data_IF_509956428822
#
_entry.id   IF_509956428822
#
_cell.length_a   1.000
_cell.length_b   1.000
_cell.length_c   1.000
_cell.angle_alpha   90.00
_cell.angle_beta   90.00
_cell.angle_gamma   90.00
#
_symmetry.space_group_name_H-M   'P 1'
#
loop_
_entity.id
_entity.type
_entity.pdbx_description
1 polymer ?
#
# COMPACT_ATOMS: atom_id res chain seq x y z
N UNK A 1 -22.43 6.92 15.02
CA UNK A 1 -23.10 5.73 15.10
C UNK A 1 -22.90 5.54 16.46
N UNK A 2 -21.67 5.04 16.71
CA UNK A 2 -21.17 4.24 18.28
C UNK A 2 -22.13 5.11 19.57
N UNK A 3 -21.33 6.85 19.86
CA UNK A 3 -21.48 7.44 20.66
C UNK A 3 -23.38 7.72 21.02
N UNK A 4 -24.19 8.05 20.15
CA UNK A 4 -25.53 7.76 19.77
C UNK A 4 -26.39 6.39 20.23
N UNK A 5 -25.66 5.22 19.68
CA UNK A 5 -26.32 4.10 20.86
C UNK A 5 -25.85 3.61 21.77
N UNK A 6 -24.76 4.14 22.32
CA UNK A 6 -24.66 4.16 23.91
C UNK A 6 -25.38 5.07 24.17
N UNK A 7 -25.65 6.32 24.47
CA UNK A 7 -26.28 7.07 24.74
C UNK A 7 -28.12 6.63 24.69
N UNK A 8 -28.63 6.14 23.66
CA UNK A 8 -29.94 5.47 23.96
C UNK A 8 -30.00 3.85 24.78
N UNK A 9 -28.82 3.56 24.89
CA UNK A 9 -29.18 2.01 25.54
C UNK A 9 -28.67 2.25 27.55
N UNK A 10 -28.66 3.93 27.42
CA UNK A 10 -27.74 4.08 28.78
C UNK A 10 -29.17 3.97 29.67
N UNK A 11 -29.42 4.11 30.67
CA UNK A 11 -30.53 4.23 31.40
C UNK A 11 -30.89 5.89 32.04
N UNK A 12 -29.86 6.42 31.95
CA UNK A 12 -30.08 7.82 33.06
C UNK A 12 -30.26 8.27 31.40
N UNK A 13 -30.86 9.87 31.65
CA UNK A 13 -31.11 10.95 30.52
C UNK A 13 -29.70 11.31 29.93
N UNK A 14 -29.07 11.78 31.17
CA UNK A 14 -27.71 12.29 30.70
C UNK A 14 -26.40 11.32 30.87
N UNK A 15 -25.52 11.17 29.90
CA UNK A 15 -24.68 10.26 30.02
C UNK A 15 -23.14 10.93 30.09
N UNK A 16 -22.48 10.91 31.36
CA UNK A 16 -21.21 11.38 31.26
C UNK A 16 -20.40 10.04 31.10
N UNK A 17 -19.34 10.58 30.13
CA UNK A 17 -18.51 9.93 29.12
C UNK A 17 -17.36 10.98 28.36
N UNK A 18 -16.33 10.32 28.09
CA UNK A 18 -15.15 10.72 27.79
C UNK A 18 -14.44 9.75 26.53
N UNK A 19 -14.17 10.52 25.47
CA UNK A 19 -13.94 10.44 24.44
C UNK A 19 -12.39 10.45 24.53
N UNK A 20 -11.70 9.15 24.67
CA UNK A 20 -9.43 9.30 24.72
C UNK A 20 -9.65 8.94 23.22
N UNK A 21 -8.63 9.97 23.15
CA UNK A 21 -7.98 9.34 21.45
C UNK A 21 -6.55 8.66 21.85
N UNK A 22 -6.72 7.36 21.42
CA UNK A 22 -6.17 6.29 21.77
C UNK A 22 -5.46 6.25 20.36
N UNK A 23 -3.70 6.18 20.24
CA UNK A 23 -2.54 6.42 19.20
C UNK A 23 -2.48 4.77 19.13
N UNK A 24 -2.67 4.27 18.47
CA UNK A 24 -2.41 2.79 18.31
C UNK A 24 -1.47 2.76 17.22
N UNK A 25 -0.45 2.07 16.99
CA UNK A 25 0.25 1.85 16.09
C UNK A 25 -0.33 1.61 14.36
N UNK A 26 -0.89 1.93 14.07
CA UNK A 26 -1.50 1.81 12.84
C UNK A 26 -2.74 1.23 12.51
N UNK A 27 -4.02 1.49 12.92
CA UNK A 27 -5.39 1.23 12.41
C UNK A 27 -5.18 1.62 11.51
N UNK A 28 -4.90 0.27 9.63
CA UNK A 28 -4.91 0.12 8.72
C UNK A 28 -4.25 1.26 7.58
N UNK A 29 -2.71 1.26 7.81
CA UNK A 29 -1.68 1.99 7.27
C UNK A 29 -2.05 1.70 5.55
N UNK A 30 -2.35 3.26 5.14
CA UNK A 30 -2.91 3.22 3.58
C UNK A 30 -1.67 3.70 2.93
N UNK A 31 -1.31 2.55 2.07
CA UNK A 31 -0.20 2.74 1.09
C UNK A 31 -0.44 2.81 -0.16
N UNK A 32 0.61 3.93 -1.18
CA UNK A 32 0.34 4.72 -2.28
C UNK A 32 0.46 3.28 -3.09
N UNK A 33 1.30 2.13 -2.57
CA UNK A 33 1.79 1.31 -3.14
C UNK A 33 1.63 -0.25 -2.77
N UNK A 34 2.46 -0.91 -3.48
CA UNK A 34 3.46 -2.17 -2.67
C UNK A 34 4.36 -3.00 -2.56
N UNK A 35 5.01 -3.14 -2.05
CA UNK A 35 6.03 -3.63 -2.45
C UNK A 35 6.24 -5.32 -2.17
N UNK A 36 6.96 -5.96 -2.87
CA UNK A 36 6.77 -7.10 -2.91
C UNK A 36 8.02 -8.23 -3.70
N UNK A 37 8.52 -9.40 -3.40
CA UNK A 37 9.74 -9.84 -3.80
C UNK A 37 9.19 -10.93 -4.63
N UNK A 38 9.90 -11.36 -5.80
CA UNK A 38 9.54 -12.37 -6.64
C UNK A 38 10.03 -13.99 -5.89
N UNK A 39 9.45 -14.61 -5.95
CA UNK A 39 10.36 -15.95 -5.83
C UNK A 39 11.80 -16.35 -5.98
N UNK A 40 12.24 -15.78 -7.30
CA UNK A 40 13.34 -16.62 -7.99
C UNK A 40 13.56 -14.91 -8.59
N UNK A 41 15.12 -14.89 -8.33
CA UNK A 41 15.76 -13.87 -8.99
C UNK A 41 15.67 -13.44 -10.38
N UNK A 42 15.38 -12.18 -11.27
CA UNK A 42 15.15 -12.21 -12.76
C UNK A 42 16.41 -11.38 -12.67
N UNK A 43 17.03 -11.92 -14.17
CA UNK A 43 17.92 -10.48 -14.92
C UNK A 43 17.30 -9.45 -15.49
N UNK A 44 17.51 -8.91 -16.32
CA UNK A 44 16.80 -7.35 -16.96
C UNK A 44 16.01 -8.18 -18.19
N UNK A 45 16.22 -9.00 -18.46
CA UNK A 45 15.43 -9.18 -20.20
C UNK A 45 14.24 -10.03 -19.51
N UNK A 46 14.78 -11.27 -18.89
CA UNK A 46 13.44 -11.86 -18.08
C UNK A 46 12.46 -10.87 -17.23
N UNK A 47 13.13 -9.84 -16.63
CA UNK A 47 11.72 -9.54 -15.99
C UNK A 47 10.96 -8.32 -16.84
N UNK A 48 11.63 -8.11 -17.79
CA UNK A 48 11.33 -6.95 -19.16
C UNK A 48 9.98 -7.99 -19.45
N UNK A 49 9.82 -9.21 -19.90
CA UNK A 49 9.16 -10.38 -20.17
C UNK A 49 8.16 -10.74 -19.61
N UNK A 50 8.69 -10.96 -18.22
CA UNK A 50 7.62 -11.17 -16.88
C UNK A 50 7.00 -9.93 -16.87
N UNK A 51 6.98 -8.33 -16.93
CA UNK A 51 6.44 -7.19 -17.02
C UNK A 51 4.97 -7.09 -17.96
N UNK A 52 5.64 -7.42 -19.22
CA UNK A 52 4.94 -7.39 -20.13
C UNK A 52 3.50 -8.31 -20.44
N UNK A 53 4.04 -9.49 -20.05
CA UNK A 53 3.13 -10.92 -19.73
C UNK A 53 2.05 -10.39 -18.58
N UNK A 54 2.47 -9.81 -17.50
CA UNK A 54 1.65 -9.29 -16.63
C UNK A 54 0.93 -8.02 -17.26
N UNK A 55 1.10 -7.55 -18.08
CA UNK A 55 0.47 -6.16 -18.49
C UNK A 55 0.59 -6.09 -20.30
N UNK A 56 -0.21 -6.98 -20.74
CA UNK A 56 0.17 -7.92 -22.21
C UNK A 56 0.07 -6.02 -22.89
N UNK A 57 -0.99 -5.23 -22.49
CA UNK A 57 -1.42 -3.77 -23.21
C UNK A 57 0.04 -2.51 -23.06
N UNK A 58 0.48 -3.02 -22.07
CA UNK A 58 1.30 -1.71 -21.28
C UNK A 58 2.56 -1.36 -22.69
N UNK A 59 2.86 0.10 -23.05
CA UNK A 59 3.80 0.32 -23.53
C UNK A 59 4.71 1.03 -22.48
N UNK A 60 5.69 -0.31 -21.78
CA UNK A 60 6.76 -0.20 -20.89
C UNK A 60 8.06 0.44 -20.85
N UNK A 61 8.48 1.30 -20.37
CA UNK A 61 9.78 1.76 -20.61
C UNK A 61 10.42 1.90 -19.45
N UNK A 62 11.95 1.55 -19.04
CA UNK A 62 12.77 1.05 -18.55
C UNK A 62 14.08 2.39 -18.45
N UNK A 63 14.35 2.91 -17.66
CA UNK A 63 15.65 3.75 -16.96
C UNK A 63 15.99 3.40 -15.94
N UNK A 64 17.39 4.34 -15.44
CA UNK A 64 18.55 4.00 -14.54
C UNK A 64 19.39 2.51 -14.97
N UNK A 65 20.00 2.41 -13.55
CA UNK A 65 20.99 1.52 -13.40
C UNK A 65 20.38 0.12 -13.72
N UNK A 66 21.20 -0.67 -14.27
CA UNK A 66 20.52 -1.85 -15.17
C UNK A 66 20.88 -2.87 -13.76
N UNK A 67 20.33 -3.65 -12.61
CA UNK A 67 20.99 -4.23 -11.48
C UNK A 67 20.99 -5.55 -12.04
N UNK A 68 22.06 -5.81 -11.71
CA UNK A 68 22.26 -7.91 -12.03
C UNK A 68 21.49 -8.43 -11.83
N UNK A 69 21.00 -8.41 -10.99
CA UNK A 69 19.41 -9.35 -10.51
C UNK A 69 18.25 -8.34 -9.84
N UNK A 70 16.97 -8.65 -10.08
CA UNK A 70 16.06 -8.32 -9.89
C UNK A 70 15.26 -9.10 -8.98
N UNK A 71 14.63 -8.82 -8.06
CA UNK A 71 13.97 -9.61 -6.97
C UNK A 71 12.30 -8.66 -6.25
N UNK A 72 13.48 -7.92 -5.42
CA UNK A 72 12.60 -6.93 -4.72
C UNK A 72 12.11 -5.86 -5.59
N UNK A 73 10.66 -5.81 -5.40
CA UNK A 73 9.90 -4.72 -6.85
C UNK A 73 9.03 -3.81 -5.40
N UNK A 74 9.09 -2.37 -5.95
CA UNK A 74 7.97 -1.38 -5.39
C UNK A 74 7.04 -1.40 -6.68
N UNK A 75 6.12 -1.44 -6.20
CA UNK A 75 4.84 -0.95 -7.70
C UNK A 75 3.93 0.58 -6.69
N UNK A 76 3.54 1.17 -7.83
CA UNK A 76 3.16 2.29 -7.70
C UNK A 76 2.25 2.56 -8.90
N UNK A 77 1.08 2.68 -8.51
CA UNK A 77 -0.08 3.19 -9.98
C UNK A 77 -0.10 4.69 -9.88
N UNK A 78 -0.29 5.52 -10.96
CA UNK A 78 -0.54 6.80 -11.52
C UNK A 78 1.33 7.15 -11.63
N UNK A 79 1.22 8.65 -10.91
CA UNK A 79 2.64 9.20 -11.14
C UNK A 79 3.06 8.90 -9.27
N UNK A 80 4.61 8.42 -9.71
CA UNK A 80 5.33 8.11 -8.58
C UNK A 80 6.81 7.95 -8.23
N UNK A 81 6.86 9.51 -9.16
CA UNK A 81 8.25 9.40 -9.84
C UNK A 81 8.86 10.02 -8.26
N UNK A 82 8.61 10.60 -7.32
CA UNK A 82 8.58 11.29 -6.19
C UNK A 82 9.24 10.18 -4.86
N UNK A 83 9.22 8.90 -5.66
CA UNK A 83 9.69 7.86 -4.52
C UNK A 83 10.92 7.32 -4.98
N UNK A 84 11.26 7.74 -6.01
CA UNK A 84 12.87 7.44 -6.62
C UNK A 84 13.70 8.51 -5.95
N UNK A 85 14.44 7.77 -4.92
CA UNK A 85 15.36 8.23 -4.21
C UNK A 85 16.61 8.69 -5.12
#
# INVERSE_FOLDING_TARGET
>A
KVVAAMKAAHPYEEVAYEVLNIVEPTSSTQYLGRVGRLPNALNLDSFREWVQEALPDANIRFAGIVPKAIQSIALCSGAGAEFIK
#
